data_IF_473550521729
#
_entry.id   IF_473550521729
#
_cell.length_a   1.000
_cell.length_b   1.000
_cell.length_c   1.000
_cell.angle_alpha   90.00
_cell.angle_beta   90.00
_cell.angle_gamma   90.00
#
_symmetry.space_group_name_H-M   'P 1'
#
loop_
_entity.id
_entity.type
_entity.pdbx_description
1 polymer ?
#
# COMPACT_ATOMS: atom_id res chain seq x y z
N UNK A 1 -24.70 75.14 -43.96
CA UNK A 1 -24.84 74.30 -42.84
C UNK A 1 -23.87 73.68 -42.22
N UNK A 2 -23.31 74.04 -41.07
CA UNK A 2 -22.02 73.47 -40.20
C UNK A 2 -22.68 72.85 -38.79
N UNK A 3 -22.48 71.63 -38.37
CA UNK A 3 -22.69 70.95 -37.51
C UNK A 3 -21.67 71.11 -36.59
N UNK A 4 -22.12 71.62 -35.15
CA UNK A 4 -21.22 72.08 -34.36
C UNK A 4 -20.31 70.81 -33.71
N UNK A 5 -19.43 70.61 -33.68
CA UNK A 5 -18.59 69.60 -33.01
C UNK A 5 -18.71 69.60 -31.19
N UNK A 6 -19.60 68.72 -30.42
CA UNK A 6 -19.38 68.90 -29.24
C UNK A 6 -18.16 68.43 -28.54
N UNK A 7 -17.35 69.44 -27.72
CA UNK A 7 -16.13 69.02 -27.11
C UNK A 7 -16.07 68.48 -25.71
N UNK A 8 -16.25 67.66 -25.44
CA UNK A 8 -16.35 66.27 -24.42
C UNK A 8 -14.74 66.76 -23.89
N UNK A 9 -15.27 67.84 -22.59
CA UNK A 9 -13.84 67.83 -22.00
C UNK A 9 -13.76 66.46 -21.39
N UNK A 10 -12.45 66.10 -21.50
CA UNK A 10 -12.13 64.97 -20.51
C UNK A 10 -11.62 65.51 -19.55
N UNK A 11 -12.19 64.97 -18.28
CA UNK A 11 -12.19 65.42 -16.97
C UNK A 11 -10.57 64.63 -16.23
N UNK A 12 -9.73 65.06 -16.52
CA UNK A 12 -8.65 64.66 -15.83
C UNK A 12 -8.72 63.95 -14.30
N UNK A 13 -8.10 62.49 -13.75
CA UNK A 13 -8.18 62.19 -12.55
C UNK A 13 -7.75 63.11 -11.25
N UNK A 14 -8.58 63.07 -10.17
CA UNK A 14 -7.40 63.80 -9.30
C UNK A 14 -6.66 62.77 -8.21
N UNK A 15 -5.25 63.50 -7.81
CA UNK A 15 -4.17 63.09 -7.39
C UNK A 15 -4.93 61.51 -5.95
N UNK A 16 -5.65 62.18 -5.03
CA UNK A 16 -6.26 61.20 -3.75
C UNK A 16 -7.56 60.15 -4.98
N UNK A 17 -8.02 60.47 -6.17
CA UNK A 17 -8.84 58.81 -7.17
C UNK A 17 -7.59 58.17 -7.42
N UNK A 18 -7.23 58.56 -7.68
CA UNK A 18 -5.43 57.49 -8.42
C UNK A 18 -5.07 56.99 -6.52
N UNK A 19 -4.71 57.45 -5.82
CA UNK A 19 -4.42 57.24 -4.68
C UNK A 19 -5.45 55.93 -4.11
N UNK A 20 -6.86 56.23 -3.75
CA UNK A 20 -7.87 55.04 -3.52
C UNK A 20 -8.27 54.21 -4.17
N UNK A 21 -7.75 54.37 -5.77
CA UNK A 21 -7.92 53.25 -6.72
C UNK A 21 -6.75 52.39 -6.49
N UNK A 22 -5.75 52.73 -6.16
CA UNK A 22 -4.32 51.56 -6.18
C UNK A 22 -4.73 51.20 -4.92
N UNK A 23 -5.46 51.87 -3.93
CA UNK A 23 -5.21 51.14 -2.58
C UNK A 23 -6.49 49.68 -2.74
N UNK A 24 -7.62 50.25 -3.63
CA UNK A 24 -8.18 49.18 -3.74
C UNK A 24 -8.16 48.00 -4.45
N UNK A 25 -7.27 48.75 -5.60
CA UNK A 25 -6.27 47.41 -6.65
C UNK A 25 -5.11 46.58 -5.58
N UNK A 26 -4.36 47.10 -5.00
CA UNK A 26 -3.88 46.44 -3.74
C UNK A 26 -4.76 45.27 -2.65
N UNK A 27 -5.56 45.50 -2.44
CA UNK A 27 -6.76 44.74 -1.21
C UNK A 27 -7.68 43.71 -2.04
N UNK A 28 -7.67 43.77 -3.63
CA UNK A 28 -8.18 42.96 -4.60
C UNK A 28 -6.97 42.01 -4.96
N UNK A 29 -5.98 42.58 -5.40
CA UNK A 29 -5.16 41.61 -6.02
C UNK A 29 -4.27 41.08 -4.56
N UNK A 30 -4.56 41.51 -3.24
CA UNK A 30 -3.82 40.69 -2.00
C UNK A 30 -5.04 39.37 -1.90
N UNK A 31 -6.23 39.75 -2.01
CA UNK A 31 -7.24 38.90 -1.68
C UNK A 31 -7.43 37.63 -2.84
N UNK A 32 -7.32 38.18 -4.19
CA UNK A 32 -6.75 37.25 -5.08
C UNK A 32 -5.50 36.63 -4.55
N UNK A 33 -4.85 36.93 -4.40
CA UNK A 33 -3.16 36.52 -4.60
C UNK A 33 -3.50 34.89 -3.42
N UNK A 34 -4.14 35.50 -2.18
CA UNK A 34 -4.45 34.62 -1.41
C UNK A 34 -5.39 33.18 -1.87
N UNK A 35 -6.59 33.48 -2.65
CA UNK A 35 -7.71 32.64 -3.26
C UNK A 35 -6.91 31.71 -3.92
N UNK A 36 -5.36 32.33 -4.68
CA UNK A 36 -4.56 31.37 -5.50
C UNK A 36 -3.32 30.70 -5.34
N UNK A 37 -3.44 30.84 -3.84
CA UNK A 37 -2.13 29.79 -3.09
C UNK A 37 -3.01 28.65 -2.25
N UNK A 38 -4.03 29.27 -2.09
CA UNK A 38 -5.35 28.38 -1.62
C UNK A 38 -5.49 26.92 -2.59
N UNK A 39 -6.03 27.69 -3.99
CA UNK A 39 -5.93 26.75 -4.63
C UNK A 39 -5.02 25.85 -5.46
N UNK A 40 -4.06 26.24 -5.07
CA UNK A 40 -2.59 25.72 -5.31
C UNK A 40 -2.26 24.59 -4.38
N UNK A 41 -2.43 25.25 -3.04
CA UNK A 41 -2.50 24.19 -2.10
C UNK A 41 -3.52 22.84 -1.93
N UNK A 42 -4.79 22.72 -2.71
CA UNK A 42 -5.83 21.95 -2.64
C UNK A 42 -5.24 21.29 -4.08
N UNK A 43 -4.79 21.87 -4.68
CA UNK A 43 -4.11 20.81 -6.08
C UNK A 43 -3.31 19.77 -5.29
N UNK A 44 -1.97 20.35 -4.86
CA UNK A 44 -0.96 19.62 -4.23
C UNK A 44 -1.36 18.43 -3.57
N UNK A 45 -2.54 18.68 -2.34
CA UNK A 45 -2.93 18.05 -1.69
C UNK A 45 -3.87 16.60 -2.55
N UNK A 46 -4.36 17.24 -3.20
CA UNK A 46 -5.72 16.09 -4.25
C UNK A 46 -4.16 14.72 -4.81
N UNK A 47 -3.10 15.90 -5.61
CA UNK A 47 -2.37 14.64 -6.17
C UNK A 47 -1.93 13.74 -5.18
N UNK A 48 -1.03 14.11 -4.39
CA UNK A 48 -1.14 13.10 -3.02
C UNK A 48 -1.56 12.07 -2.72
N UNK A 49 -2.93 12.42 -2.92
CA UNK A 49 -4.50 11.52 -1.86
C UNK A 49 -4.53 10.76 -3.58
N UNK A 50 -4.22 10.98 -4.38
CA UNK A 50 -4.53 10.23 -5.81
C UNK A 50 -3.05 9.59 -6.21
N UNK A 51 -2.18 9.77 -5.71
CA UNK A 51 -0.63 8.81 -5.37
C UNK A 51 -0.46 7.85 -4.45
N UNK A 52 -0.85 8.20 -3.45
CA UNK A 52 -1.25 7.02 -2.17
C UNK A 52 -2.22 6.21 -2.54
N UNK A 53 -3.27 6.68 -3.34
CA UNK A 53 -4.41 5.73 -3.71
C UNK A 53 -3.81 4.97 -4.76
N UNK A 54 -3.07 4.67 -6.12
CA UNK A 54 -2.50 4.55 -6.94
C UNK A 54 -1.25 3.56 -6.52
N UNK A 55 -0.57 3.97 -5.62
CA UNK A 55 0.71 3.25 -4.79
C UNK A 55 0.20 2.05 -3.79
N UNK A 56 -1.01 2.29 -3.34
CA UNK A 56 -1.38 1.53 -2.54
C UNK A 56 -2.29 0.28 -3.17
N UNK A 57 -2.82 0.84 -4.11
CA UNK A 57 -3.83 -0.40 -5.08
C UNK A 57 -2.68 -1.17 -5.98
N UNK A 58 -1.56 -0.50 -6.64
CA UNK A 58 -0.58 -1.01 -7.16
C UNK A 58 0.47 -2.01 -6.51
N UNK A 59 0.81 -2.15 -4.93
CA UNK A 59 0.71 -2.79 -4.00
C UNK A 59 -0.08 -4.16 -3.83
N UNK A 60 -1.14 -3.88 -3.48
CA UNK A 60 -2.37 -4.96 -3.84
C UNK A 60 -2.25 -5.64 -4.47
N UNK A 61 -1.79 -5.28 -5.82
CA UNK A 61 -2.26 -6.24 -6.95
C UNK A 61 -1.10 -6.90 -7.22
N UNK A 62 0.09 -6.40 -6.95
CA UNK A 62 1.36 -7.25 -6.80
C UNK A 62 1.28 -8.53 -5.37
N UNK A 63 0.66 -8.41 -4.30
CA UNK A 63 0.50 -9.23 -3.30
C UNK A 63 -0.32 -10.23 -4.22
N UNK A 64 -1.06 -9.96 -4.41
CA UNK A 64 -2.40 -10.94 -5.00
C UNK A 64 -2.25 -11.49 -6.31
N UNK A 65 -1.68 -10.89 -6.90
CA UNK A 65 -1.06 -12.12 -8.28
C UNK A 65 -0.38 -12.75 -8.16
N UNK A 66 1.00 -12.58 -7.02
CA UNK A 66 1.87 -13.33 -6.47
C UNK A 66 1.08 -14.80 -5.52
N UNK A 67 0.02 -14.31 -4.89
CA UNK A 67 -0.79 -15.08 -3.72
C UNK A 67 -1.33 -16.12 -4.77
N UNK A 68 -1.80 -15.45 -5.97
CA UNK A 68 -3.36 -16.55 -7.06
C UNK A 68 -2.15 -17.68 -7.62
N UNK A 69 -0.58 -17.70 -7.61
CA UNK A 69 -0.06 -19.28 -7.80
C UNK A 69 0.62 -19.83 -6.42
N UNK A 70 0.22 -18.95 -5.40
CA UNK A 70 0.45 -20.12 -4.68
C UNK A 70 0.14 -21.50 -3.74
N UNK A 71 1.08 -22.51 -3.44
CA UNK A 71 0.93 -23.55 -3.71
C UNK A 71 0.92 -24.40 -4.87
N UNK A 72 1.25 -23.31 -6.12
CA UNK A 72 1.54 -24.31 -7.72
C UNK A 72 2.11 -25.34 -7.19
N UNK A 73 1.73 -26.77 -7.17
CA UNK A 73 2.62 -28.00 -7.02
C UNK A 73 2.17 -28.96 -7.93
N UNK A 74 2.62 -28.93 -8.83
CA UNK A 74 2.37 -29.99 -10.33
C UNK A 74 2.18 -31.28 -10.07
N UNK A 75 3.25 -31.40 -9.64
CA UNK A 75 3.56 -33.44 -9.36
C UNK A 75 2.98 -33.60 -7.99
N UNK A 76 2.41 -33.06 -7.30
CA UNK A 76 1.44 -33.20 -6.24
C UNK A 76 2.36 -33.87 -4.79
N UNK A 77 3.41 -33.17 -4.72
CA UNK A 77 4.81 -32.99 -3.61
C UNK A 77 3.90 -32.91 -2.13
N UNK A 78 3.03 -32.10 -1.94
CA UNK A 78 2.59 -31.84 -1.13
C UNK A 78 3.58 -30.87 -0.55
N UNK A 79 4.34 -30.17 -0.71
CA UNK A 79 5.30 -29.45 0.03
C UNK A 79 4.80 -27.87 -0.14
N UNK A 80 4.27 -27.28 -1.53
CA UNK A 80 4.42 -26.08 -1.52
C UNK A 80 2.16 -25.40 -1.25
N UNK A 81 2.54 -24.88 -0.51
CA UNK A 81 1.90 -23.30 -0.19
C UNK A 81 1.80 -22.40 1.09
N UNK A 82 1.03 -21.81 1.56
CA UNK A 82 1.12 -20.66 3.08
C UNK A 82 2.07 -20.85 3.95
N UNK A 83 3.43 -20.61 3.83
CA UNK A 83 4.27 -20.90 5.06
C UNK A 83 4.11 -19.76 6.36
N UNK A 84 5.02 -20.16 7.41
CA UNK A 84 4.87 -19.25 8.34
C UNK A 84 6.62 -18.68 8.85
N UNK A 85 6.60 -17.86 9.22
CA UNK A 85 8.13 -17.03 9.64
C UNK A 85 8.65 -17.91 10.73
N UNK A 86 9.35 -18.38 10.74
CA UNK A 86 10.14 -19.65 12.43
C UNK A 86 11.79 -18.49 13.16
N UNK A 87 11.35 -18.09 14.23
CA UNK A 87 12.61 -16.97 14.47
C UNK A 87 13.90 -18.04 14.58
N UNK A 88 13.73 -19.51 14.77
CA UNK A 88 14.68 -20.25 15.18
C UNK A 88 15.60 -20.83 13.52
N UNK A 89 14.73 -20.54 12.82
CA UNK A 89 15.57 -20.97 11.57
C UNK A 89 14.96 -19.45 11.03
N UNK A 90 16.24 -18.38 11.29
CA UNK A 90 15.68 -17.08 10.14
C UNK A 90 15.39 -17.13 8.61
N UNK A 91 16.15 -18.12 8.18
CA UNK A 91 15.18 -18.70 6.74
C UNK A 91 14.08 -19.35 7.02
N UNK A 92 13.17 -19.06 5.64
CA UNK A 92 12.11 -19.72 5.63
C UNK A 92 11.95 -21.15 5.61
N UNK A 93 10.92 -21.72 6.43
CA UNK A 93 10.92 -23.18 6.70
C UNK A 93 10.75 -23.81 5.17
N UNK A 94 11.43 -24.66 4.78
CA UNK A 94 11.64 -25.71 3.70
C UNK A 94 10.54 -26.68 4.04
N UNK A 95 9.18 -26.58 4.90
CA UNK A 95 7.98 -27.42 4.25
C UNK A 95 6.99 -26.13 5.00
N UNK A 96 5.67 -27.41 4.57
CA UNK A 96 4.40 -26.81 5.19
C UNK A 96 3.98 -27.22 6.73
N UNK A 97 5.30 -26.69 7.48
CA UNK A 97 5.05 -27.31 8.57
C UNK A 97 3.89 -26.66 9.77
N UNK A 98 2.96 -27.79 10.12
CA UNK A 98 1.82 -27.77 11.17
C UNK A 98 1.93 -26.78 12.51
N UNK A 99 3.43 -26.36 12.47
CA UNK A 99 3.84 -26.21 14.17
C UNK A 99 4.68 -24.95 14.24
N UNK A 100 4.29 -24.30 13.01
CA UNK A 100 5.20 -22.94 13.03
C UNK A 100 4.86 -21.81 13.65
N UNK A 101 5.48 -21.29 14.84
CA UNK A 101 4.46 -19.92 15.37
C UNK A 101 5.34 -18.75 14.51
N UNK A 102 4.35 -18.14 14.09
CA UNK A 102 4.74 -17.19 13.58
C UNK A 102 4.56 -15.82 14.00
N UNK A 103 6.28 -15.35 13.74
CA UNK A 103 6.54 -14.40 15.23
C UNK A 103 6.47 -13.08 14.56
N UNK A 104 5.77 -12.76 13.55
CA UNK A 104 5.50 -11.16 13.20
C UNK A 104 4.13 -11.27 12.59
N UNK A 105 3.14 -10.21 13.55
CA UNK A 105 1.85 -10.15 12.68
C UNK A 105 1.66 -9.58 11.25
N UNK A 106 2.49 -8.93 10.63
CA UNK A 106 2.90 -7.95 9.39
C UNK A 106 4.08 -8.57 8.26
N UNK A 107 3.37 -9.75 8.37
CA UNK A 107 4.72 -10.88 6.78
C UNK A 107 3.79 -11.73 6.57
N UNK A 108 3.73 -12.28 5.44
CA UNK A 108 3.32 -13.01 4.27
C UNK A 108 4.21 -13.99 3.22
N UNK A 109 4.23 -14.95 3.75
CA UNK A 109 5.04 -16.27 3.08
C UNK A 109 4.60 -17.00 2.77
N UNK A 110 5.24 -17.74 1.13
CA UNK A 110 4.39 -19.02 0.74
C UNK A 110 5.35 -19.35 -0.52
N UNK A 111 5.07 -20.44 -0.70
CA UNK A 111 5.98 -21.14 -1.77
C UNK A 111 5.24 -21.58 -3.41
N UNK A 112 5.68 -22.22 -4.18
CA UNK A 112 5.67 -22.00 -5.55
C UNK A 112 6.16 -22.64 -6.29
N UNK A 113 6.01 -24.36 -6.91
CA UNK A 113 7.25 -25.18 -7.57
C UNK A 113 7.07 -24.53 -8.89
N UNK A 114 8.40 -23.45 -9.34
CA UNK A 114 8.36 -22.80 -10.23
C UNK A 114 9.26 -24.08 -11.34
N UNK A 115 10.25 -24.59 -10.42
CA UNK A 115 10.67 -26.01 -11.55
C UNK A 115 10.10 -27.08 -12.12
N UNK A 116 8.86 -27.08 -11.00
CA UNK A 116 8.02 -28.45 -11.50
C UNK A 116 8.81 -29.46 -10.67
N UNK A 117 9.79 -29.73 -10.30
CA UNK A 117 10.11 -31.01 -9.55
C UNK A 117 9.71 -31.29 -8.27
N UNK A 118 9.04 -30.96 -7.23
CA UNK A 118 8.20 -31.31 -6.44
C UNK A 118 9.19 -30.97 -5.03
N UNK A 119 10.13 -30.11 -5.08
CA UNK A 119 11.31 -29.92 -4.28
C UNK A 119 11.50 -28.35 -3.96
N UNK A 120 11.49 -28.48 -2.64
CA UNK A 120 11.67 -27.11 -2.40
C UNK A 120 12.80 -26.26 -2.56
N UNK A 121 13.81 -26.09 -4.04
CA UNK A 121 14.67 -25.42 -3.66
C UNK A 121 14.86 -24.24 -3.21
N UNK A 122 16.66 -24.34 -2.82
CA UNK A 122 16.97 -23.11 -2.63
C UNK A 122 17.55 -21.96 -3.37
N UNK A 123 17.91 -22.39 -4.47
CA UNK A 123 18.50 -21.73 -6.10
C UNK A 123 17.09 -21.61 -6.87
N UNK A 124 16.06 -22.32 -6.99
CA UNK A 124 14.34 -21.88 -7.64
C UNK A 124 13.99 -20.84 -7.10
N UNK A 125 13.10 -19.77 -8.01
CA UNK A 125 12.22 -18.94 -7.05
C UNK A 125 10.85 -19.48 -6.44
N UNK A 126 11.17 -20.33 -5.99
CA UNK A 126 10.20 -21.05 -5.33
C UNK A 126 9.54 -20.37 -3.98
N UNK A 127 10.15 -19.49 -3.48
CA UNK A 127 9.96 -18.61 -1.78
C UNK A 127 9.68 -17.53 -1.99
N UNK A 128 8.88 -17.29 -1.71
CA UNK A 128 7.68 -15.60 -1.76
C UNK A 128 7.56 -15.18 -0.27
N UNK A 129 8.26 -13.48 -0.22
CA UNK A 129 7.49 -13.04 0.97
C UNK A 129 7.32 -11.67 0.52
N UNK A 130 6.26 -11.07 1.36
CA UNK A 130 6.03 -9.92 1.66
C UNK A 130 6.26 -9.41 3.03
N UNK A 131 6.54 -8.17 3.49
CA UNK A 131 6.50 -7.45 4.91
C UNK A 131 6.64 -5.81 4.40
N UNK A 132 6.39 -5.35 5.72
CA UNK A 132 6.59 -4.16 5.59
C UNK A 132 8.05 -3.93 6.50
N UNK A 133 9.06 -2.66 5.18
CA UNK A 133 10.06 -2.38 6.04
C UNK A 133 10.90 -0.75 5.23
N UNK A 134 10.60 -0.08 6.60
CA UNK A 134 10.87 1.04 7.03
C UNK A 134 9.67 2.22 6.00
N UNK A 135 8.75 1.23 5.95
CA UNK A 135 7.01 2.43 5.86
C UNK A 135 7.25 1.87 4.03
N UNK A 136 8.06 0.71 4.18
CA UNK A 136 7.51 0.42 2.30
C UNK A 136 7.11 -1.10 2.45
N UNK A 137 6.25 -1.30 1.68
CA UNK A 137 5.77 -2.86 0.94
C UNK A 137 7.26 -2.92 0.05
N UNK A 138 7.80 -4.10 0.89
CA UNK A 138 8.88 -4.89 -0.05
C UNK A 138 8.72 -6.65 -0.64
N UNK A 139 9.23 -7.00 -1.28
CA UNK A 139 9.10 -8.14 -2.02
C UNK A 139 10.19 -9.21 -2.22
N UNK A 140 10.03 -9.82 -2.08
CA UNK A 140 11.32 -10.79 -2.22
C UNK A 140 11.23 -12.31 -2.77
N UNK A 141 12.03 -12.95 -3.95
CA UNK A 141 11.80 -14.20 -4.22
C UNK A 141 13.10 -14.74 -3.26
N UNK A 142 13.68 -15.96 -2.92
CA UNK A 142 14.78 -16.61 -2.46
C UNK A 142 15.54 -16.94 -2.78
N UNK A 143 16.45 -16.49 -2.96
CA UNK A 143 18.08 -16.97 -4.42
C UNK A 143 18.94 -16.84 -3.00
N UNK A 144 19.50 -18.01 -2.56
CA UNK A 144 21.17 -18.64 -2.11
C UNK A 144 20.33 -20.05 -1.24
N UNK A 145 21.39 -20.87 -1.34
CA UNK A 145 22.29 -22.36 -1.32
C UNK A 145 21.99 -21.77 0.43
N UNK A 146 21.88 -20.58 0.98
CA UNK A 146 22.07 -20.90 2.73
C UNK A 146 20.76 -20.13 2.97
N UNK A 147 19.77 -19.99 2.28
CA UNK A 147 18.43 -19.80 2.88
C UNK A 147 18.55 -17.87 3.61
N UNK A 148 19.34 -17.32 3.08
CA UNK A 148 19.50 -16.20 3.45
C UNK A 148 18.20 -15.21 2.35
N UNK A 149 17.69 -14.13 2.61
CA UNK A 149 17.19 -13.58 2.15
C UNK A 149 17.99 -12.24 1.12
N UNK A 150 18.29 -13.02 0.04
CA UNK A 150 19.34 -11.75 -0.62
C UNK A 150 18.79 -10.68 -1.18
N UNK A 151 17.71 -9.97 -1.35
CA UNK A 151 17.48 -8.73 -1.73
C UNK A 151 15.60 -8.09 -1.33
N UNK A 152 15.35 -7.89 -0.70
CA UNK A 152 14.20 -7.06 -0.58
C UNK A 152 13.89 -5.85 -1.62
N UNK A 153 13.03 -6.42 -2.37
CA UNK A 153 13.13 -5.17 -3.45
C UNK A 153 11.85 -4.55 -3.10
N UNK A 154 11.49 -3.21 -3.14
CA UNK A 154 10.37 -2.16 -2.71
C UNK A 154 9.21 -2.35 -3.83
N UNK A 155 8.05 -2.96 -3.74
CA UNK A 155 6.72 -2.82 -4.83
C UNK A 155 5.93 -1.19 -4.84
N UNK A 156 5.66 -0.79 -3.61
CA UNK A 156 4.84 -0.15 -2.71
C UNK A 156 5.38 1.28 -1.40
N UNK A 157 5.63 2.57 -2.08
CA UNK A 157 6.24 2.88 -0.70
C UNK A 157 5.49 3.84 0.13
N UNK A 158 5.71 4.49 1.58
CA UNK A 158 4.37 4.76 2.49
C UNK A 158 3.70 4.14 2.59
N UNK A 159 3.99 2.67 3.19
CA UNK A 159 3.12 1.44 3.57
C UNK A 159 3.22 1.64 4.97
N UNK A 160 2.24 2.07 5.94
CA UNK A 160 2.62 1.96 7.35
C UNK A 160 2.26 0.57 7.96
N UNK A 161 1.39 -0.13 7.25
CA UNK A 161 1.26 -1.42 7.43
C UNK A 161 0.76 -2.56 7.25
N UNK A 162 0.58 -3.62 6.96
CA UNK A 162 0.53 -4.87 6.58
C UNK A 162 -0.38 -5.54 7.77
N UNK A 163 -1.49 -6.14 7.32
CA UNK A 163 -2.08 -7.18 8.20
C UNK A 163 -2.85 -8.06 7.56
N UNK A 164 -2.69 -9.57 7.56
CA UNK A 164 -3.40 -10.59 6.94
C UNK A 164 -4.26 -11.43 7.61
N UNK A 165 -5.01 -11.81 6.96
CA UNK A 165 -6.09 -13.32 7.77
C UNK A 165 -6.37 -14.06 6.60
N UNK A 166 -6.17 -15.30 7.40
CA UNK A 166 -6.78 -16.41 6.74
C UNK A 166 -8.23 -17.08 6.88
N UNK A 167 -8.59 -17.20 6.08
CA UNK A 167 -10.11 -18.25 5.82
C UNK A 167 -9.99 -19.46 5.41
N UNK A 168 -10.61 -20.42 6.36
CA UNK A 168 -10.28 -22.08 6.07
C UNK A 168 -11.50 -22.64 5.26
N UNK A 169 -11.32 -23.58 5.45
CA UNK A 169 -12.01 -24.65 4.43
C UNK A 169 -13.41 -24.84 5.53
N UNK A 170 -13.55 -24.97 7.28
CA UNK A 170 -14.56 -24.65 7.38
C UNK A 170 -15.18 -23.65 7.89
N UNK A 171 -14.88 -22.26 6.69
CA UNK A 171 -15.56 -20.99 6.85
C UNK A 171 -15.05 -20.12 8.06
N UNK A 172 -13.94 -20.65 8.94
CA UNK A 172 -13.54 -19.57 10.51
C UNK A 172 -12.40 -18.69 9.65
N UNK A 173 -12.09 -18.15 9.71
CA UNK A 173 -10.83 -17.09 10.31
C UNK A 173 -9.94 -16.97 10.95
N UNK A 174 -8.90 -17.39 10.94
CA UNK A 174 -7.44 -16.52 11.94
C UNK A 174 -8.06 -15.34 12.96
N UNK A 175 -7.68 -15.94 14.05
CA UNK A 175 -7.89 -15.51 15.15
C UNK A 175 -6.84 -14.63 15.52
N UNK A 176 -5.53 -14.70 15.30
CA UNK A 176 -4.93 -13.49 15.45
C UNK A 176 -3.95 -12.71 13.85
N UNK A 177 -3.49 -11.87 14.25
CA UNK A 177 -3.21 -11.06 12.61
C UNK A 177 -2.31 -11.73 11.86
N UNK A 178 -2.00 -11.55 11.07
CA UNK A 178 -1.00 -12.02 10.51
C UNK A 178 -0.56 -13.60 10.81
N UNK A 179 -0.96 -13.96 11.91
CA UNK A 179 -0.61 -15.40 11.97
C UNK A 179 -2.10 -16.25 11.35
N UNK A 180 -1.87 -17.62 10.80
CA UNK A 180 -2.71 -18.85 10.90
C UNK A 180 -2.73 -19.53 12.40
N UNK A 181 -3.71 -19.97 12.17
CA UNK A 181 -4.52 -20.59 13.69
C UNK A 181 -3.90 -21.59 14.08
N UNK A 182 -2.06 -22.04 14.14
CA UNK A 182 -1.58 -23.58 14.25
C UNK A 182 -1.77 -24.27 15.22
N UNK A 183 -2.41 -23.57 16.21
CA UNK A 183 -1.90 -24.25 17.54
C UNK A 183 -3.49 -25.17 17.76
N UNK A 184 -4.64 -24.69 17.02
CA UNK A 184 -5.70 -25.48 17.10
C UNK A 184 -5.92 -26.71 15.98
N UNK A 185 -5.84 -27.87 17.30
CA UNK A 185 -5.63 -29.29 16.94
C UNK A 185 -6.30 -29.93 15.90
N UNK A 186 -6.92 -28.89 14.94
CA UNK A 186 -7.62 -29.72 13.41
C UNK A 186 -7.14 -28.38 12.42
N UNK A 187 -6.32 -27.80 12.14
CA UNK A 187 -6.37 -26.83 11.43
C UNK A 187 -4.52 -26.62 10.89
N UNK A 188 -5.01 -26.87 9.59
CA UNK A 188 -3.59 -26.84 8.91
C UNK A 188 -3.59 -25.85 7.55
N UNK A 189 -2.65 -25.85 7.59
CA UNK A 189 -2.61 -24.80 6.55
C UNK A 189 -2.46 -24.78 5.04
N UNK A 190 -3.13 -26.26 4.64
CA UNK A 190 -3.71 -26.97 4.06
C UNK A 190 -5.22 -26.80 3.47
N UNK A 191 -5.52 -26.25 4.79
CA UNK A 191 -7.09 -25.87 5.21
C UNK A 191 -7.58 -24.54 4.55
N UNK A 192 -6.49 -23.75 4.28
CA UNK A 192 -6.70 -22.03 3.81
C UNK A 192 -7.33 -22.29 2.44
N UNK A 193 -8.52 -21.56 2.35
CA UNK A 193 -8.79 -20.99 1.06
C UNK A 193 -8.82 -19.92 0.83
N UNK A 194 -8.63 -19.13 1.57
CA UNK A 194 -8.51 -17.49 0.85
C UNK A 194 -7.65 -16.62 2.09
N UNK A 195 -7.15 -15.70 1.71
CA UNK A 195 -6.14 -14.74 2.47
C UNK A 195 -6.72 -13.39 2.14
N UNK A 196 -6.46 -12.39 2.74
CA UNK A 196 -7.24 -11.20 3.04
C UNK A 196 -5.89 -10.49 3.52
N UNK A 197 -5.64 -9.39 2.14
CA UNK A 197 -4.64 -8.72 2.74
C UNK A 197 -5.04 -7.17 2.55
N UNK A 198 -4.42 -6.59 3.84
CA UNK A 198 -5.02 -5.12 4.45
C UNK A 198 -4.09 -4.50 4.32
N UNK A 199 -3.65 -3.33 3.64
CA UNK A 199 -2.32 -2.23 3.50
C UNK A 199 -3.17 -0.97 3.92
N UNK A 200 -2.20 -0.09 4.52
CA UNK A 200 -2.46 0.93 5.66
C UNK A 200 -1.12 2.07 4.80
N UNK A 201 -1.43 2.72 3.78
CA UNK A 201 -1.14 3.77 3.45
C UNK A 201 -1.21 4.95 3.46
N UNK A 202 -0.06 6.29 3.79
CA UNK A 202 -0.21 7.39 3.94
C UNK A 202 0.34 8.33 2.37
N UNK A 203 -0.17 10.07 2.51
CA UNK A 203 0.55 10.53 2.29
C UNK A 203 2.25 10.70 2.14
N UNK A 204 2.54 10.84 1.41
CA UNK A 204 3.95 11.05 0.80
C UNK A 204 4.66 12.21 1.68
N UNK A 205 3.76 13.22 1.79
CA UNK A 205 4.51 14.76 2.88
C UNK A 205 3.22 14.53 3.55
N UNK A 206 3.36 15.84 4.63
CA UNK A 206 2.15 16.33 5.33
C UNK A 206 1.32 17.12 5.16
N UNK A 207 0.42 17.76 5.50
CA UNK A 207 -0.94 18.60 5.14
C UNK A 207 -0.65 19.22 6.67
N UNK A 208 0.11 20.40 6.65
CA UNK A 208 -0.52 20.94 7.92
C UNK A 208 -1.96 21.30 8.97
N UNK A 209 -2.52 21.81 7.28
CA UNK A 209 -4.01 22.11 7.90
C UNK A 209 -4.94 20.73 8.20
N UNK A 210 -4.55 19.10 7.95
CA UNK A 210 -5.39 18.54 7.98
C UNK A 210 -4.63 17.84 9.77
N UNK A 211 -5.28 16.90 10.44
CA UNK A 211 -5.02 16.55 11.92
C UNK A 211 -5.80 15.00 11.57
N UNK A 212 -5.00 13.98 11.40
CA UNK A 212 -5.26 12.31 11.47
C UNK A 212 -5.99 12.32 12.56
N UNK A 213 -7.45 11.82 13.04
CA UNK A 213 -8.05 11.74 14.11
C UNK A 213 -7.52 10.61 15.13
N UNK A 214 -7.11 9.43 14.42
CA UNK A 214 -6.36 8.47 15.01
C UNK A 214 -4.84 8.45 15.64
N UNK A 215 -4.69 9.54 14.73
CA UNK A 215 -2.50 9.37 15.43
C UNK A 215 -2.31 10.89 15.52
N UNK A 216 -2.81 11.54 15.77
CA UNK A 216 -2.99 13.49 15.62
C UNK A 216 -1.88 13.89 14.93
N UNK A 217 -1.26 12.90 13.90
CA UNK A 217 -0.03 13.84 12.95
C UNK A 217 -0.90 14.24 11.50
N UNK A 218 -0.07 14.89 10.70
CA UNK A 218 -0.52 15.46 9.87
C UNK A 218 -0.63 14.97 8.23
N UNK A 219 -0.64 13.62 8.46
CA UNK A 219 -0.70 12.70 7.17
C UNK A 219 -2.06 11.79 6.79
N UNK A 220 -2.42 12.09 5.63
CA UNK A 220 -3.71 11.27 5.00
C UNK A 220 -3.31 10.04 4.76
N UNK A 221 -4.50 9.42 5.28
CA UNK A 221 -4.34 7.95 5.25
C UNK A 221 -5.43 6.97 4.93
N UNK A 222 -5.01 5.77 3.99
CA UNK A 222 -6.14 4.76 3.23
C UNK A 222 -5.74 3.65 3.74
N UNK A 223 -6.91 3.00 4.18
CA UNK A 223 -6.46 1.28 4.10
C UNK A 223 -7.24 0.70 3.25
N UNK A 224 -6.62 -0.15 2.35
CA UNK A 224 -7.25 -1.14 1.59
C UNK A 224 -6.94 -2.62 1.73
N UNK A 225 -8.31 -3.55 1.65
CA UNK A 225 -8.07 -4.78 1.37
C UNK A 225 -8.36 -5.64 0.07
N UNK A 226 -7.83 -6.35 0.34
CA UNK A 226 -7.87 -7.68 -0.82
C UNK A 226 -8.37 -8.56 -0.57
N UNK A 227 -8.89 -10.02 -0.80
CA UNK A 227 -9.05 -11.15 -0.69
C UNK A 227 -8.67 -11.91 -1.79
N UNK A 228 -7.93 -13.01 -1.53
CA UNK A 228 -7.25 -13.55 -2.66
C UNK A 228 -7.87 -15.37 -2.57
N UNK A 229 -8.28 -16.02 -3.22
CA UNK A 229 -8.76 -16.64 -3.31
C UNK A 229 -7.55 -18.32 -3.61
N UNK A 230 -7.28 -19.12 -2.81
CA UNK A 230 -6.27 -19.94 -3.28
C UNK A 230 -6.28 -20.94 -4.11
N UNK A 231 -6.46 -21.23 -5.26
CA UNK A 231 -6.94 -22.31 -5.95
C UNK A 231 -5.95 -23.60 -5.67
N UNK A 232 -4.54 -23.59 -5.42
CA UNK A 232 -3.71 -24.26 -5.93
C UNK A 232 -4.12 -25.28 -4.79
N UNK A 233 -4.62 -24.66 -3.36
CA UNK A 233 -4.14 -24.98 -1.73
C UNK A 233 -5.81 -26.28 -1.60
N UNK A 234 -6.10 -26.41 -3.01
CA UNK A 234 -7.72 -26.74 -2.68
C UNK A 234 -7.71 -28.49 -2.61
N UNK A 235 -6.73 -29.08 -2.69
CA UNK A 235 -6.97 -30.77 -2.73
C UNK A 235 -6.51 -31.28 -1.08
#
# INVERSE_FOLDING_TARGET
MMIPAENHSESGFSLIELMVAMVIGLILAAGAFKIFTAQEKVYSVQDQLLERQQNIRAGLDNITRSLQMAGYDPVESDNFGITAYQAAAPFFPASNASTLALAAASELYFTIDDSEDGTIDNNGDERFGFKINSNNLVSASIQSSDGDIASWQPVAENIESMAVSYTYADGTVSTAVGLPDNAVSNRNFKDIRSVTVTLTARTAKEDPDFTDPDTGDHYHRETLASTVMLRNLSY
#
